data_IF_126621633502
#
_entry.id   IF_126621633502
#
_cell.length_a   1.000
_cell.length_b   1.000
_cell.length_c   1.000
_cell.angle_alpha   90.00
_cell.angle_beta   90.00
_cell.angle_gamma   90.00
#
_symmetry.space_group_name_H-M   'P 1'
#
loop_
_entity.id
_entity.type
_entity.pdbx_description
1 polymer ?
#
# COMPACT_ATOMS: atom_id res chain seq x y z
N UNK A 1 -4.61 19.10 -11.20
CA UNK A 1 -4.68 17.83 -10.53
C UNK A 1 -5.68 16.70 -11.16
N UNK A 2 -5.01 16.22 -12.38
CA UNK A 2 -5.23 14.69 -13.33
C UNK A 2 -5.42 13.81 -12.61
N UNK A 3 -6.70 13.58 -13.09
CA UNK A 3 -7.61 12.45 -12.51
C UNK A 3 -6.66 11.35 -13.39
N UNK A 4 -5.53 10.67 -12.84
CA UNK A 4 -5.63 9.54 -13.83
C UNK A 4 -6.39 8.62 -13.89
N UNK A 5 -6.90 7.81 -14.83
CA UNK A 5 -7.51 6.92 -15.33
C UNK A 5 -7.37 5.63 -14.32
N UNK A 6 -5.94 5.14 -13.64
CA UNK A 6 -5.45 4.46 -13.13
C UNK A 6 -5.90 4.46 -11.72
N UNK A 7 -6.06 5.92 -10.96
CA UNK A 7 -6.08 5.97 -9.99
C UNK A 7 -8.19 5.91 -9.49
N UNK A 8 -8.98 5.97 -10.15
CA UNK A 8 -9.99 5.84 -10.01
C UNK A 8 -10.67 5.20 -9.57
N UNK A 9 -11.91 4.71 -8.55
CA UNK A 9 -12.51 3.82 -7.83
C UNK A 9 -13.13 2.77 -8.98
N UNK A 10 -13.44 3.14 -9.94
CA UNK A 10 -13.37 1.69 -10.92
C UNK A 10 -12.51 1.29 -11.00
N UNK A 11 -11.38 1.53 -11.83
CA UNK A 11 -9.98 1.11 -12.19
C UNK A 11 -9.53 -0.16 -11.29
N UNK A 12 -9.42 0.82 -10.11
CA UNK A 12 -8.92 -0.23 -8.85
C UNK A 12 -9.98 -1.24 -8.46
N UNK A 13 -11.27 -0.78 -8.50
CA UNK A 13 -12.20 -1.92 -8.24
C UNK A 13 -11.95 -3.24 -9.65
N UNK A 14 -12.15 -2.95 -10.13
CA UNK A 14 -11.67 -4.15 -11.52
C UNK A 14 -10.56 -4.68 -11.73
N UNK A 15 -9.63 -3.73 -11.23
CA UNK A 15 -7.82 -4.34 -10.67
C UNK A 15 -8.58 -5.26 -9.46
N UNK A 16 -8.80 -5.18 -8.74
CA UNK A 16 -9.35 -6.34 -7.90
C UNK A 16 -10.39 -7.15 -8.40
N UNK A 17 -11.26 -7.51 -8.81
CA UNK A 17 -12.21 -8.07 -9.64
C UNK A 17 -11.17 -9.17 -10.85
N UNK A 18 -10.35 -8.86 -11.19
CA UNK A 18 -9.46 -9.33 -11.56
C UNK A 18 -8.16 -10.35 -11.52
N UNK A 19 -8.01 -9.58 -9.89
CA UNK A 19 -6.77 -10.22 -9.51
C UNK A 19 -7.15 -11.34 -8.40
N UNK A 20 -8.22 -10.72 -7.78
CA UNK A 20 -8.45 -11.82 -6.55
C UNK A 20 -9.71 -12.80 -7.07
N UNK A 21 -9.04 -14.08 -7.16
CA UNK A 21 -9.96 -15.12 -7.65
C UNK A 21 -10.12 -16.26 -6.37
N UNK A 22 -11.00 -16.81 -7.07
CA UNK A 22 -11.84 -18.20 -6.23
C UNK A 22 -11.55 -19.69 -6.70
N UNK A 23 -11.32 -20.46 -6.06
CA UNK A 23 -11.07 -22.06 -6.65
C UNK A 23 -12.63 -22.58 -6.92
N UNK A 24 -13.48 -22.51 -8.36
CA UNK A 24 -14.40 -23.77 -8.02
C UNK A 24 -14.02 -25.21 -7.63
N UNK A 25 -15.44 -25.72 -7.58
CA UNK A 25 -15.36 -27.31 -7.61
C UNK A 25 -14.95 -28.25 -8.45
N UNK A 26 -14.15 -28.19 -9.43
CA UNK A 26 -13.49 -28.31 -10.09
C UNK A 26 -11.96 -28.12 -10.13
N UNK A 27 -11.50 -27.01 -9.23
CA UNK A 27 -9.94 -26.89 -8.63
C UNK A 27 -9.46 -25.35 -9.67
N UNK A 28 -10.79 -25.04 -10.49
CA UNK A 28 -9.86 -23.61 -10.90
C UNK A 28 -10.26 -22.51 -10.58
N UNK A 29 -9.38 -21.46 -11.00
CA UNK A 29 -9.17 -20.33 -10.52
C UNK A 29 -10.42 -19.29 -11.59
N UNK A 30 -11.40 -18.65 -10.70
CA UNK A 30 -12.40 -18.36 -11.16
C UNK A 30 -12.34 -16.41 -10.65
N UNK A 31 -12.35 -15.68 -11.78
CA UNK A 31 -13.26 -13.98 -10.90
C UNK A 31 -14.28 -14.12 -10.08
N UNK A 32 -14.32 -13.27 -9.39
CA UNK A 32 -15.88 -12.89 -8.59
C UNK A 32 -16.74 -12.44 -10.32
N UNK A 33 -17.93 -13.30 -9.93
CA UNK A 33 -19.04 -12.22 -10.59
C UNK A 33 -19.32 -10.87 -9.71
N UNK A 34 -19.92 -9.55 -10.45
CA UNK A 34 -20.61 -8.55 -9.76
C UNK A 34 -21.76 -9.20 -9.13
N UNK A 35 -22.60 -9.89 -9.14
CA UNK A 35 -23.50 -10.55 -8.72
C UNK A 35 -23.22 -10.99 -7.26
N UNK A 36 -22.34 -11.73 -6.98
CA UNK A 36 -21.13 -12.95 -6.23
C UNK A 36 -21.00 -11.89 -4.81
N UNK A 37 -20.00 -10.79 -5.54
CA UNK A 37 -19.63 -9.86 -4.35
C UNK A 37 -20.59 -8.76 -3.88
N UNK A 38 -21.37 -8.63 -4.49
CA UNK A 38 -23.10 -7.82 -3.64
C UNK A 38 -23.72 -8.07 -3.05
N UNK A 39 -23.82 -9.86 -3.29
CA UNK A 39 -24.66 -10.76 -2.42
C UNK A 39 -23.62 -10.69 -1.34
N UNK A 40 -22.51 -11.16 -1.47
CA UNK A 40 -21.77 -11.65 -0.54
C UNK A 40 -21.37 -10.71 0.73
N UNK A 41 -21.23 -9.16 0.36
CA UNK A 41 -21.21 -8.18 1.44
C UNK A 41 -22.55 -7.73 1.80
N UNK A 42 -23.76 -7.63 0.99
CA UNK A 42 -24.90 -7.69 1.95
C UNK A 42 -25.58 -8.70 2.49
N UNK A 43 -24.76 -9.99 2.33
CA UNK A 43 -25.10 -10.99 3.79
C UNK A 43 -24.18 -11.19 4.94
N UNK A 44 -23.22 -10.55 4.69
CA UNK A 44 -21.85 -10.15 5.76
C UNK A 44 -22.55 -9.67 7.10
N UNK A 45 -22.57 -10.30 8.19
CA UNK A 45 -23.39 -9.99 9.11
C UNK A 45 -21.85 -9.13 10.18
N UNK A 46 -20.90 -8.94 9.58
CA UNK A 46 -20.20 -8.01 10.39
C UNK A 46 -20.37 -6.30 10.26
N UNK A 47 -21.35 -6.16 9.49
CA UNK A 47 -21.53 -4.56 8.97
C UNK A 47 -23.37 -4.49 8.73
N UNK A 48 -23.83 -3.57 8.59
CA UNK A 48 -25.21 -3.35 8.25
C UNK A 48 -24.85 -2.63 6.61
N UNK A 49 -23.88 -2.65 5.98
CA UNK A 49 -24.09 -2.42 4.66
C UNK A 49 -24.38 -3.03 3.53
N UNK A 50 -25.67 -2.81 2.59
CA UNK A 50 -26.19 -3.46 1.69
C UNK A 50 -25.68 -2.70 0.03
N UNK A 51 -25.40 -3.68 -0.53
CA UNK A 51 -24.96 -3.43 -1.93
C UNK A 51 -25.79 -4.16 -2.80
N UNK A 52 -26.52 -2.91 -3.89
CA UNK A 52 -27.05 -4.03 -5.03
C UNK A 52 -26.61 -4.30 -6.23
N UNK A 53 -26.92 -5.15 -7.13
CA UNK A 53 -26.08 -6.05 -8.03
C UNK A 53 -26.00 -4.62 -9.19
N UNK A 54 -26.93 -3.67 -9.31
CA UNK A 54 -26.90 -2.87 -10.34
C UNK A 54 -25.88 -1.51 -9.65
N UNK A 55 -25.69 -1.59 -8.31
CA UNK A 55 -24.96 -0.22 -7.81
C UNK A 55 -23.73 -1.07 -7.94
N UNK A 56 -23.01 -1.89 -8.00
CA UNK A 56 -21.83 -2.48 -7.77
C UNK A 56 -21.64 -2.07 -9.65
N UNK A 57 -22.44 -2.65 -10.36
CA UNK A 57 -21.78 -2.71 -11.49
C UNK A 57 -21.90 -0.94 -12.34
N UNK A 58 -22.43 0.05 -11.49
CA UNK A 58 -22.25 1.71 -12.04
C UNK A 58 -20.91 1.83 -11.46
N UNK A 59 -20.36 1.47 -10.08
CA UNK A 59 -18.65 1.88 -9.67
C UNK A 59 -17.89 0.95 -10.09
N UNK A 60 -18.30 0.04 -11.21
CA UNK A 60 -17.29 -0.78 -11.55
C UNK A 60 -16.92 0.21 -13.13
N UNK A 61 -18.56 0.60 -13.92
CA UNK A 61 -18.18 1.21 -14.59
C UNK A 61 -17.62 2.81 -14.89
N UNK A 62 -17.40 3.17 -13.58
CA UNK A 62 -17.61 4.53 -13.58
C UNK A 62 -18.80 5.66 -13.36
N UNK A 63 -19.81 5.06 -13.86
CA UNK A 63 -20.74 5.60 -13.77
C UNK A 63 -21.55 5.73 -12.66
N UNK A 64 -20.95 5.68 -11.55
CA UNK A 64 -21.14 6.20 -9.85
C UNK A 64 -19.68 6.23 -9.61
N UNK A 65 -19.38 7.68 -9.63
CA UNK A 65 -18.28 7.72 -8.99
C UNK A 65 -17.92 8.09 -7.39
N UNK A 66 -18.83 8.38 -6.94
CA UNK A 66 -18.54 8.56 -5.60
C UNK A 66 -19.69 7.41 -4.61
N UNK A 67 -19.15 6.52 -4.36
CA UNK A 67 -19.62 5.57 -3.32
C UNK A 67 -19.48 5.92 -1.92
N UNK A 68 -19.87 5.43 -0.92
CA UNK A 68 -20.17 6.00 0.62
C UNK A 68 -18.71 5.13 1.21
N UNK A 69 -18.49 5.69 2.16
CA UNK A 69 -16.96 5.06 2.73
C UNK A 69 -17.50 3.81 3.00
N UNK A 70 -18.95 3.50 3.95
CA UNK A 70 -19.24 2.08 4.44
C UNK A 70 -18.92 1.19 3.12
N UNK A 71 -19.60 1.67 2.07
CA UNK A 71 -19.57 0.61 1.07
C UNK A 71 -17.65 0.71 0.66
N UNK A 72 -17.09 1.43 0.48
CA UNK A 72 -15.83 1.28 0.10
C UNK A 72 -15.43 0.38 1.03
N UNK A 73 -15.38 0.21 2.44
CA UNK A 73 -14.66 -0.27 3.38
C UNK A 73 -15.46 -2.36 3.04
N UNK A 74 -16.80 -2.27 2.85
CA UNK A 74 -17.53 -3.56 2.64
C UNK A 74 -16.52 -4.01 1.74
N UNK A 75 -16.37 -3.57 0.12
CA UNK A 75 -15.98 -3.97 -0.76
C UNK A 75 -14.42 -4.65 -0.33
N UNK A 76 -13.59 -3.52 -0.20
CA UNK A 76 -11.99 -3.49 0.71
C UNK A 76 -12.12 -4.96 1.46
N UNK A 77 -12.80 -5.13 2.20
CA UNK A 77 -13.03 -6.11 3.32
C UNK A 77 -13.07 -7.13 2.48
N UNK A 78 -14.22 -7.50 1.89
CA UNK A 78 -14.38 -8.75 0.77
C UNK A 78 -13.47 -9.60 0.43
N UNK A 79 -12.57 -8.23 -0.53
CA UNK A 79 -11.64 -8.55 -1.41
C UNK A 79 -10.29 -9.07 -0.46
N UNK A 80 -10.18 -8.44 0.76
CA UNK A 80 -8.64 -8.63 1.47
C UNK A 80 -8.83 -9.92 2.03
N UNK A 81 -10.29 -10.51 2.65
CA UNK A 81 -10.42 -11.34 2.93
C UNK A 81 -10.09 -13.28 2.28
N UNK A 82 -10.19 -12.60 0.91
CA UNK A 82 -10.08 -14.13 -0.10
C UNK A 82 -8.81 -14.19 -0.77
N UNK A 83 -7.63 -13.11 -0.27
CA UNK A 83 -6.22 -13.25 -0.50
C UNK A 83 -5.27 -13.68 0.45
N UNK A 84 -4.24 -14.22 0.04
CA UNK A 84 -3.40 -14.58 1.17
C UNK A 84 -2.76 -14.09 1.96
N UNK A 85 -2.62 -14.40 3.80
CA UNK A 85 -1.82 -13.99 4.10
C UNK A 85 -0.22 -13.66 3.79
N UNK A 86 -0.30 -12.30 4.40
CA UNK A 86 1.13 -11.62 3.53
C UNK A 86 1.06 -10.87 2.81
N UNK A 87 -0.05 -10.64 2.32
CA UNK A 87 0.02 -9.87 1.25
C UNK A 87 -0.56 -8.47 1.89
N UNK A 88 -0.32 -7.26 0.80
CA UNK A 88 -0.97 -6.23 1.98
C UNK A 88 -1.95 -5.83 2.00
N UNK A 89 -2.62 -5.27 2.64
CA UNK A 89 -4.61 -5.11 3.28
C UNK A 89 -5.02 -3.98 2.21
N UNK A 90 -6.17 -4.60 1.73
CA UNK A 90 -6.59 -3.67 0.85
C UNK A 90 -7.95 -2.91 1.62
N UNK A 91 -7.60 -1.19 1.65
CA UNK A 91 -8.28 -0.28 2.62
C UNK A 91 -9.07 0.57 1.49
N UNK A 92 -9.99 1.31 2.52
CA UNK A 92 -11.14 2.07 1.81
C UNK A 92 -10.12 3.23 1.01
N UNK A 93 -8.99 3.91 1.25
CA UNK A 93 -7.95 4.64 0.88
C UNK A 93 -7.29 4.01 -0.24
N UNK A 94 -7.29 2.36 -0.55
CA UNK A 94 -6.59 1.88 -1.69
C UNK A 94 -7.93 1.95 -2.95
N UNK A 95 -8.61 1.98 -3.14
CA UNK A 95 -10.33 2.11 -3.79
C UNK A 95 -10.25 3.48 -4.13
N UNK A 96 -9.71 4.83 -2.97
CA UNK A 96 -9.97 6.28 -3.23
C UNK A 96 -8.34 6.81 -4.38
N UNK A 97 -7.69 5.71 -4.40
CA UNK A 97 -5.86 6.02 -4.93
C UNK A 97 -5.44 7.13 -3.95
N UNK A 98 -6.20 6.83 -2.74
CA UNK A 98 -5.44 7.57 -1.23
C UNK A 98 -4.04 6.33 -0.84
N UNK A 99 -2.75 6.76 -1.31
CA UNK A 99 -1.63 5.95 -0.70
C UNK A 99 -1.81 4.62 -1.49
N UNK A 100 -0.43 4.14 -1.89
CA UNK A 100 -0.67 2.28 -1.79
C UNK A 100 -0.26 2.25 -0.78
N UNK A 101 -1.07 1.69 0.29
CA UNK A 101 -1.09 0.87 1.83
C UNK A 101 0.50 0.62 1.61
N UNK A 102 0.87 -0.16 0.36
CA UNK A 102 2.51 -0.66 0.29
C UNK A 102 3.61 0.55 1.07
N UNK A 103 3.41 1.57 -0.24
CA UNK A 103 4.46 2.54 -0.10
C UNK A 103 4.14 3.31 2.00
N UNK A 104 2.87 3.82 2.33
CA UNK A 104 2.99 4.31 3.58
C UNK A 104 3.55 3.06 3.98
N UNK A 105 3.06 2.01 4.49
CA UNK A 105 3.52 0.54 5.43
C UNK A 105 5.04 0.79 5.31
N UNK A 106 5.43 0.88 4.00
CA UNK A 106 7.06 0.69 3.96
C UNK A 106 7.61 1.63 4.26
N UNK A 107 7.34 3.00 4.14
CA UNK A 107 8.26 4.03 4.93
C UNK A 107 7.94 3.88 6.38
N UNK A 108 6.79 3.44 6.61
CA UNK A 108 6.38 3.44 8.14
C UNK A 108 7.27 2.00 8.60
N UNK A 109 6.85 0.85 8.33
CA UNK A 109 7.79 -0.04 8.70
C UNK A 109 9.81 0.26 8.52
N UNK A 110 10.06 0.86 7.44
CA UNK A 110 11.55 1.06 7.12
C UNK A 110 11.77 2.24 8.76
N UNK A 111 10.62 3.09 8.82
CA UNK A 111 11.40 4.66 10.52
C UNK A 111 11.27 3.23 11.46
N UNK A 112 10.85 2.34 11.26
CA UNK A 112 10.15 1.84 12.86
C UNK A 112 11.95 1.12 12.82
N UNK A 113 12.18 0.05 11.44
CA UNK A 113 13.33 -0.33 11.82
C UNK A 113 14.72 0.47 12.03
N UNK A 114 14.45 1.43 11.49
CA UNK A 114 15.53 2.05 12.03
C UNK A 114 15.33 2.92 12.74
N UNK A 115 14.16 3.70 13.54
CA UNK A 115 14.69 3.62 15.23
C UNK A 115 14.62 2.81 15.69
N UNK A 116 14.32 1.04 15.59
CA UNK A 116 14.79 0.16 16.66
C UNK A 116 16.30 0.42 17.12
N UNK A 117 17.49 0.91 16.21
CA UNK A 117 18.38 1.11 16.67
C UNK A 117 18.88 2.14 17.73
N UNK A 118 19.01 2.06 19.16
CA UNK A 118 19.80 2.98 19.79
C UNK A 118 20.39 4.05 19.60
N UNK A 119 21.17 3.95 18.71
CA UNK A 119 22.28 5.24 18.10
C UNK A 119 21.69 6.06 17.44
N UNK A 120 20.90 5.51 16.57
CA UNK A 120 19.56 6.29 15.65
C UNK A 120 19.17 7.00 16.36
N UNK A 121 18.45 6.68 17.21
CA UNK A 121 17.36 7.09 18.23
C UNK A 121 18.20 8.32 18.97
N UNK A 122 19.74 7.93 19.40
CA UNK A 122 20.19 9.11 20.10
C UNK A 122 20.15 10.19 18.98
N UNK A 123 20.71 9.87 17.79
CA UNK A 123 21.09 11.04 16.43
C UNK A 123 19.90 11.93 16.16
N UNK A 124 18.65 11.37 16.28
CA UNK A 124 17.33 12.14 15.98
C UNK A 124 17.25 13.00 16.83
N UNK A 125 16.75 11.97 18.29
CA UNK A 125 16.75 13.09 19.81
C UNK A 125 17.82 14.23 19.68
N UNK A 126 18.73 14.68 19.44
CA UNK A 126 20.36 15.34 19.01
C UNK A 126 19.47 16.30 17.81
N UNK A 127 19.53 15.50 17.11
CA UNK A 127 19.00 16.73 15.76
C UNK A 127 17.58 17.16 16.05
N UNK A 128 16.43 16.75 16.99
CA UNK A 128 15.20 17.73 17.52
C UNK A 128 15.80 18.76 17.86
N UNK A 129 16.63 18.62 19.43
CA UNK A 129 16.83 20.34 19.75
C UNK A 129 17.69 21.11 18.91
N UNK A 130 18.23 20.65 17.62
CA UNK A 130 19.25 21.66 16.63
C UNK A 130 18.51 22.95 16.29
N UNK A 131 19.02 23.91 15.68
CA UNK A 131 18.04 25.27 15.22
C UNK A 131 17.89 24.46 13.45
N UNK A 132 17.28 24.73 12.93
CA UNK A 132 17.02 24.19 11.61
C UNK A 132 18.40 24.28 10.28
N UNK A 133 18.69 25.86 10.58
CA UNK A 133 20.40 25.55 9.99
C UNK A 133 21.45 25.18 10.63
N UNK A 134 21.55 24.40 11.46
CA UNK A 134 22.72 23.41 12.11
C UNK A 134 22.36 22.04 11.79
N UNK A 135 20.66 21.78 11.69
CA UNK A 135 20.31 20.94 11.45
C UNK A 135 20.74 20.21 9.72
N UNK A 136 20.16 21.33 8.67
CA UNK A 136 20.74 21.46 7.64
C UNK A 136 22.76 21.11 7.28
N UNK A 137 23.28 21.51 8.02
CA UNK A 137 24.83 21.42 7.61
C UNK A 137 25.22 20.05 8.63
N UNK A 138 24.55 19.71 9.38
CA UNK A 138 24.75 17.97 10.00
C UNK A 138 24.24 16.89 9.04
N UNK A 139 23.19 16.95 8.42
CA UNK A 139 22.69 16.05 7.40
C UNK A 139 23.44 16.39 6.29
N UNK A 140 24.21 17.66 5.68
CA UNK A 140 24.94 17.45 4.66
C UNK A 140 26.62 16.84 4.66
N UNK A 141 27.09 17.25 6.33
CA UNK A 141 27.98 16.03 6.83
C UNK A 141 27.63 14.61 6.64
N UNK A 142 26.70 14.30 7.00
CA UNK A 142 26.47 12.87 6.70
C UNK A 142 26.64 12.51 5.67
N UNK A 143 25.78 12.91 4.27
CA UNK A 143 25.86 12.43 3.00
C UNK A 143 27.55 12.38 2.62
N UNK A 144 28.24 13.44 2.96
CA UNK A 144 29.58 13.13 3.02
C UNK A 144 30.22 12.04 3.57
N UNK A 145 29.86 11.84 4.70
CA UNK A 145 30.59 10.47 5.42
C UNK A 145 30.15 9.31 4.70
N UNK A 146 28.87 9.08 4.12
CA UNK A 146 28.27 7.97 3.66
C UNK A 146 28.68 7.67 1.97
N UNK A 147 29.35 9.21 1.48
CA UNK A 147 29.64 8.96 0.05
C UNK A 147 31.45 7.94 0.05
N UNK A 148 32.27 8.67 1.21
CA UNK A 148 33.33 8.28 1.73
C UNK A 148 33.24 6.92 1.65
N UNK A 149 32.62 6.46 2.85
CA UNK A 149 32.69 5.34 3.13
C UNK A 149 31.81 4.36 2.23
N UNK A 150 31.19 4.79 1.07
CA UNK A 150 30.64 3.73 -0.33
C UNK A 150 32.50 3.74 -0.73
N UNK A 151 33.02 5.06 -1.53
CA UNK A 151 33.73 4.57 -1.76
C UNK A 151 35.33 3.91 -1.79
N UNK A 152 35.41 3.56 -0.11
CA UNK A 152 36.20 2.90 0.23
C UNK A 152 35.52 1.38 0.27
N UNK A 153 34.51 1.01 0.42
CA UNK A 153 34.11 -0.57 0.13
C UNK A 153 34.30 -0.82 -1.61
N UNK A 154 34.49 0.12 -2.56
CA UNK A 154 34.16 0.02 -3.63
C UNK A 154 35.95 -0.48 -4.01
N UNK A 155 37.27 -0.41 -3.63
CA UNK A 155 38.54 -0.47 -3.72
C UNK A 155 39.43 -1.00 -3.32
N UNK A 156 38.91 -2.38 -3.46
CA UNK A 156 40.28 -3.56 -3.09
C UNK A 156 40.75 -4.49 -4.09
N UNK A 157 41.44 -3.56 -5.25
CA UNK A 157 41.69 -4.53 -6.55
C UNK A 157 42.29 -5.60 -6.03
N UNK A 158 42.26 -6.66 -6.62
CA UNK A 158 43.50 -7.94 -6.51
C UNK A 158 44.65 -7.83 -6.85
N UNK A 159 45.56 -7.89 -6.22
CA UNK A 159 46.73 -7.42 -6.36
C UNK A 159 47.52 -8.76 -5.46
N UNK A 160 46.96 -9.82 -6.25
CA UNK A 160 48.14 -11.51 -5.58
C UNK A 160 48.32 -12.20 -7.39
N UNK A 161 48.71 -11.80 -8.49
CA UNK A 161 49.28 -12.40 -9.34
C UNK A 161 50.37 -11.64 -10.18
N UNK A 162 52.11 -11.81 -9.85
CA UNK A 162 52.59 -11.97 -10.59
C UNK A 162 54.00 -11.84 -10.13
#
# INVERSE_FOLDING_TARGET
MSDHPETTVAARLNQLFATVTWVDDRGRAREYSTPQVAAAITDDPSHSTTVSRVYLATLRSGANANPTVSVLKAIAKFFDERRPAGTPPITAGFLLGEGDPIEEDREERELRDKLADRQVRMIAMRAGDLTPAVRRQVLQMLDILDQVASETAGGEPDQTAR
#
